data_IF_483691488868
#
_entry.id   IF_483691488868
#
_cell.length_a   1.000
_cell.length_b   1.000
_cell.length_c   1.000
_cell.angle_alpha   90.00
_cell.angle_beta   90.00
_cell.angle_gamma   90.00
#
_symmetry.space_group_name_H-M   'P 1'
#
loop_
_entity.id
_entity.type
_entity.pdbx_description
1 polymer ?
#
# COMPACT_ATOMS: atom_id res chain seq x y z
N UNK A 1 -6.78 -10.97 1.39
CA UNK A 1 -7.71 -11.56 2.44
C UNK A 1 -8.51 -10.64 3.05
N UNK A 2 -8.41 -9.65 3.24
CA UNK A 2 -9.62 -8.49 3.74
C UNK A 2 -9.69 -7.17 3.40
N UNK A 3 -9.29 -7.18 1.70
CA UNK A 3 -9.73 -6.15 0.51
C UNK A 3 -10.70 -5.67 0.89
N UNK A 4 -12.03 -6.13 1.40
CA UNK A 4 -13.22 -5.55 1.56
C UNK A 4 -13.12 -4.31 2.50
N UNK A 5 -12.24 -4.60 3.99
CA UNK A 5 -12.31 -3.94 5.20
C UNK A 5 -11.06 -2.82 4.43
N UNK A 6 -9.74 -3.06 4.44
CA UNK A 6 -8.84 -2.17 3.53
C UNK A 6 -9.70 -1.03 3.29
N UNK A 7 -10.38 -1.12 2.14
CA UNK A 7 -10.57 -0.46 0.80
C UNK A 7 -11.68 0.40 1.85
N UNK A 8 -12.61 0.04 2.17
CA UNK A 8 -13.52 0.54 3.15
C UNK A 8 -12.12 1.88 4.09
N UNK A 9 -11.93 1.39 4.50
CA UNK A 9 -10.85 2.28 5.56
C UNK A 9 -10.18 3.18 4.45
N UNK A 10 -9.61 2.64 3.58
CA UNK A 10 -9.21 3.72 2.38
C UNK A 10 -10.21 4.73 1.69
N UNK A 11 -10.90 4.11 1.49
CA UNK A 11 -12.67 5.34 1.11
C UNK A 11 -12.38 6.13 2.07
N UNK A 12 -12.81 6.17 3.35
CA UNK A 12 -13.26 6.94 4.33
C UNK A 12 -12.27 8.02 4.34
N UNK A 13 -10.86 7.56 4.27
CA UNK A 13 -9.65 8.63 3.92
C UNK A 13 -9.97 9.36 3.16
N UNK A 14 -10.09 8.68 1.81
CA UNK A 14 -10.03 9.93 0.46
C UNK A 14 -11.22 10.54 0.70
N UNK A 15 -12.79 9.98 1.20
CA UNK A 15 -13.59 10.96 1.25
C UNK A 15 -13.35 12.63 2.23
N UNK A 16 -12.77 11.74 3.41
CA UNK A 16 -12.52 12.71 4.07
C UNK A 16 -11.75 14.32 3.60
N UNK A 17 -10.59 13.93 2.95
CA UNK A 17 -9.25 14.48 2.49
C UNK A 17 -10.53 15.42 1.60
N UNK A 18 -10.69 14.84 0.35
CA UNK A 18 -11.59 15.16 -0.03
C UNK A 18 -12.77 16.10 -0.04
N UNK A 19 -13.41 16.40 0.79
CA UNK A 19 -14.96 16.74 2.01
C UNK A 19 -13.93 17.99 1.86
N UNK A 20 -12.57 18.19 3.01
CA UNK A 20 -11.79 19.29 3.67
C UNK A 20 -11.31 19.94 2.49
N UNK A 21 -11.34 19.65 1.14
CA UNK A 21 -10.33 20.16 0.31
C UNK A 21 -11.44 20.96 -0.97
N UNK A 22 -12.62 20.80 -0.24
CA UNK A 22 -13.81 21.18 -1.22
C UNK A 22 -13.95 20.52 -2.73
N UNK A 23 -13.32 19.50 -2.78
CA UNK A 23 -13.43 18.66 -3.98
C UNK A 23 -14.64 18.55 -4.53
N UNK A 24 -14.97 18.60 -6.29
CA UNK A 24 -16.32 18.36 -6.16
C UNK A 24 -16.09 16.89 -6.71
N UNK A 25 -15.31 16.39 -7.20
CA UNK A 25 -14.77 14.76 -8.21
C UNK A 25 -13.06 14.68 -7.88
N UNK A 26 -13.50 12.73 -6.71
CA UNK A 26 -12.36 12.34 -6.95
C UNK A 26 -11.80 11.59 -8.37
N UNK A 27 -10.57 11.81 -8.97
CA UNK A 27 -10.40 11.05 -10.31
C UNK A 27 -9.38 10.17 -10.20
N UNK A 28 -8.90 9.90 -9.24
CA UNK A 28 -7.48 9.32 -9.15
C UNK A 28 -7.22 8.99 -7.71
N UNK A 29 -6.98 7.61 -6.90
CA UNK A 29 -6.23 7.52 -5.91
C UNK A 29 -4.75 6.63 -5.40
N UNK A 30 -3.89 7.24 -5.56
CA UNK A 30 -2.82 6.27 -5.58
C UNK A 30 -2.63 6.09 -4.11
N UNK A 31 -2.00 4.80 -4.33
CA UNK A 31 -2.07 3.75 -2.71
C UNK A 31 -0.66 3.18 -2.69
N UNK A 32 -0.21 3.39 -1.59
CA UNK A 32 1.32 2.18 -1.69
C UNK A 32 0.82 1.28 -0.66
N UNK A 33 1.07 -0.03 -1.28
CA UNK A 33 0.71 -1.39 -0.32
C UNK A 33 2.25 -1.93 -0.69
N UNK A 34 2.50 -2.76 0.30
CA UNK A 34 3.97 -3.84 0.71
C UNK A 34 3.60 -4.75 -0.61
N UNK A 35 5.01 -5.30 -0.27
CA UNK A 35 4.77 -6.46 -1.42
C UNK A 35 4.41 -7.72 -0.59
N UNK A 36 4.43 -7.48 0.60
CA UNK A 36 3.90 -8.73 1.43
C UNK A 36 3.25 -8.83 2.13
N UNK A 37 2.06 -7.59 1.42
CA UNK A 37 0.64 -7.25 1.71
C UNK A 37 0.06 -8.48 0.81
N UNK A 38 -0.98 -9.51 0.94
CA UNK A 38 -1.27 -10.28 0.67
C UNK A 38 -3.11 -9.89 -0.08
N UNK A 39 -3.00 -8.76 -0.09
CA UNK A 39 -4.07 -7.41 -1.14
C UNK A 39 -3.96 -7.67 -2.11
N UNK A 40 -4.79 -7.97 -2.94
CA UNK A 40 -5.10 -8.22 -4.28
C UNK A 40 -5.53 -7.20 -4.99
N UNK A 41 -5.04 -6.24 -5.91
CA UNK A 41 -5.37 -5.27 -6.85
C UNK A 41 -6.26 -4.92 -7.30
N UNK A 42 -7.12 -6.25 -8.08
CA UNK A 42 -8.26 -5.88 -8.77
C UNK A 42 -9.31 -6.51 -7.79
N UNK A 43 -9.08 -6.98 -6.54
CA UNK A 43 -10.35 -7.21 -5.72
C UNK A 43 -10.21 -5.83 -5.28
N UNK A 44 -9.56 -4.72 -4.58
CA UNK A 44 -9.47 -3.42 -3.99
C UNK A 44 -10.19 -2.30 -5.09
N UNK A 45 -10.07 -2.69 -6.51
CA UNK A 45 -10.34 -1.77 -7.13
C UNK A 45 -12.22 -2.04 -7.45
N UNK A 46 -12.41 -3.63 -7.10
CA UNK A 46 -13.55 -4.03 -7.19
C UNK A 46 -14.55 -3.47 -6.13
N UNK A 47 -13.95 -3.59 -4.80
CA UNK A 47 -14.36 -3.09 -3.71
C UNK A 47 -14.57 -1.24 -4.26
N UNK A 48 -13.87 -0.65 -4.40
CA UNK A 48 -13.76 0.54 -4.11
C UNK A 48 -14.90 1.21 -5.10
N UNK A 49 -15.21 0.23 -6.41
CA UNK A 49 -16.21 1.27 -6.87
C UNK A 49 -17.54 0.31 -6.62
N UNK A 50 -17.80 -0.66 -5.79
CA UNK A 50 -18.94 -0.80 -4.95
C UNK A 50 -19.06 -0.05 -3.72
N UNK A 51 -18.71 0.60 -3.11
CA UNK A 51 -18.42 1.21 -1.74
C UNK A 51 -18.47 2.56 -2.18
N UNK A 52 -17.94 3.40 -3.14
CA UNK A 52 -18.09 4.59 -3.52
C UNK A 52 -18.98 4.89 -4.04
N UNK A 53 -19.68 3.82 -4.56
CA UNK A 53 -21.25 4.53 -5.31
C UNK A 53 -21.92 5.67 -4.60
N UNK A 54 -22.48 6.53 -5.01
CA UNK A 54 -22.95 7.67 -4.65
C UNK A 54 -22.28 8.75 -3.82
N UNK A 55 -20.89 8.36 -3.82
CA UNK A 55 -20.24 9.24 -3.06
C UNK A 55 -19.33 10.44 -4.29
N UNK A 56 -18.75 11.23 -3.93
CA UNK A 56 -17.73 11.78 -5.02
C UNK A 56 -16.70 10.93 -4.96
N UNK A 57 -16.27 10.07 -4.87
CA UNK A 57 -15.22 8.97 -5.15
C UNK A 57 -15.78 8.42 -6.45
N UNK A 58 -17.18 8.06 -6.65
CA UNK A 58 -17.56 7.23 -7.64
C UNK A 58 -16.96 7.08 -8.99
N UNK A 59 -16.40 6.32 -9.09
CA UNK A 59 -15.91 5.83 -10.78
C UNK A 59 -14.21 6.33 -10.43
N UNK A 60 -13.77 6.81 -9.36
CA UNK A 60 -12.15 6.88 -9.49
C UNK A 60 -11.71 5.60 -9.94
N UNK A 61 -9.70 5.90 -9.89
CA UNK A 61 -9.11 4.80 -9.89
C UNK A 61 -8.47 4.52 -9.24
N UNK A 62 -7.96 3.53 -8.77
CA UNK A 62 -7.30 3.24 -7.66
C UNK A 62 -6.04 2.66 -8.56
N UNK A 63 -4.58 3.55 -8.29
CA UNK A 63 -3.11 3.33 -8.59
C UNK A 63 -2.56 2.80 -7.76
N UNK A 64 -2.06 1.58 -7.45
CA UNK A 64 -1.33 0.85 -6.77
C UNK A 64 -0.38 0.89 -6.90
N UNK A 65 0.85 1.28 -6.06
CA UNK A 65 2.52 1.32 -6.42
C UNK A 65 2.66 -0.07 -5.02
N UNK A 66 3.49 -0.97 -5.18
CA UNK A 66 4.01 -1.93 -4.79
C UNK A 66 5.21 -1.50 -4.18
N UNK A 67 5.29 -1.54 -2.98
CA UNK A 67 6.54 -1.34 -2.29
C UNK A 67 7.41 -2.87 -2.07
N UNK A 68 8.53 -2.79 -2.27
CA UNK A 68 9.50 -4.17 -2.24
C UNK A 68 9.55 -4.13 -0.80
N UNK A 69 9.72 -5.52 -0.33
CA UNK A 69 10.15 -5.68 1.42
C UNK A 69 11.84 -5.31 1.10
N UNK A 70 12.48 -4.59 2.32
CA UNK A 70 13.62 -3.80 2.66
C UNK A 70 13.83 -4.56 3.84
N UNK A 71 14.69 -4.69 4.40
CA UNK A 71 15.61 -4.60 5.49
C UNK A 71 16.70 -4.71 5.84
N UNK A 72 16.61 -4.16 7.43
CA UNK A 72 18.28 -3.30 7.87
C UNK A 72 18.55 -4.46 8.87
N UNK A 73 20.22 -4.75 8.25
CA UNK A 73 20.88 -5.41 9.28
C UNK A 73 20.74 -4.90 10.41
N UNK A 74 20.95 -5.92 11.50
CA UNK A 74 20.96 -5.16 12.69
C UNK A 74 22.66 -5.51 13.49
N UNK A 75 23.25 -6.03 12.76
CA UNK A 75 24.57 -5.95 12.94
C UNK A 75 25.39 -4.91 12.53
N UNK A 76 25.28 -4.52 11.15
CA UNK A 76 26.35 -2.89 10.11
C UNK A 76 25.23 -2.33 9.99
N UNK A 77 23.52 -2.16 10.22
CA UNK A 77 22.98 -1.01 9.69
C UNK A 77 22.76 -0.93 8.10
N UNK A 78 23.09 -1.48 7.21
CA UNK A 78 23.01 -1.99 5.60
C UNK A 78 21.24 -1.96 5.81
N UNK A 79 20.69 -0.99 4.60
CA UNK A 79 19.42 -1.69 4.42
C UNK A 79 19.60 -2.19 2.85
N UNK A 80 19.00 -3.15 2.58
CA UNK A 80 18.64 -3.90 1.40
C UNK A 80 17.71 -4.51 1.04
N UNK A 81 17.39 -5.00 -0.54
CA UNK A 81 15.72 -5.32 -0.50
C UNK A 81 16.21 -7.36 -0.73
N UNK A 82 15.52 -8.01 -0.14
CA UNK A 82 15.04 -9.26 0.14
C UNK A 82 13.74 -9.67 -0.14
N UNK A 83 13.40 -10.75 -0.37
CA UNK A 83 12.04 -11.10 -0.71
C UNK A 83 11.84 -12.60 0.70
N UNK A 84 11.19 -12.29 1.84
CA UNK A 84 11.09 -13.42 2.98
C UNK A 84 10.37 -14.43 2.39
N UNK A 85 9.77 -14.40 1.15
CA UNK A 85 8.48 -14.88 0.71
C UNK A 85 9.64 -16.66 -0.21
N UNK A 86 10.51 -16.32 -0.63
CA UNK A 86 11.52 -17.43 -1.29
C UNK A 86 12.50 -18.51 0.17
N UNK A 87 12.82 -19.22 -0.52
CA UNK A 87 13.01 -20.27 0.31
C UNK A 87 14.41 -20.55 0.65
N UNK A 88 15.08 -19.15 0.35
CA UNK A 88 16.55 -18.97 0.31
C UNK A 88 16.91 -18.45 1.94
N UNK A 89 17.37 -18.44 2.77
CA UNK A 89 17.82 -17.68 4.03
C UNK A 89 18.56 -16.53 3.28
N UNK A 90 17.84 -15.40 4.11
CA UNK A 90 18.68 -14.32 3.82
C UNK A 90 19.30 -13.62 4.83
N UNK A 91 20.11 -12.69 4.19
CA UNK A 91 21.73 -12.77 4.70
C UNK A 91 21.84 -11.23 4.30
N UNK A 92 22.48 -10.64 5.45
CA UNK A 92 23.14 -9.07 4.93
C UNK A 92 23.97 -9.32 3.83
N UNK A 93 24.05 -8.29 2.43
CA UNK A 93 24.84 -8.58 1.81
C UNK A 93 25.88 -8.10 1.82
N UNK A 94 26.29 -7.13 3.39
CA UNK A 94 27.69 -6.61 3.50
C UNK A 94 28.64 -7.06 4.47
N UNK A 95 27.67 -8.09 5.74
CA UNK A 95 28.19 -8.44 6.96
C UNK A 95 28.06 -10.07 6.89
N UNK A 96 26.98 -10.40 6.07
CA UNK A 96 26.56 -12.30 6.25
C UNK A 96 25.88 -12.20 7.28
N UNK A 97 25.40 -11.18 8.56
CA UNK A 97 24.28 -11.53 9.79
C UNK A 97 22.98 -11.67 8.92
N UNK A 98 22.72 -12.63 9.60
CA UNK A 98 21.35 -13.25 9.33
C UNK A 98 20.00 -12.19 10.59
N UNK A 99 20.96 -11.50 10.98
CA UNK A 99 19.66 -10.79 12.20
C UNK A 99 19.51 -8.99 11.96
N UNK A 100 18.20 -9.41 11.01
CA UNK A 100 17.67 -8.41 10.32
C UNK A 100 16.05 -7.63 10.90
N UNK A 101 15.59 -6.58 10.89
CA UNK A 101 14.63 -5.71 11.22
C UNK A 101 14.27 -5.24 9.61
N UNK A 102 12.72 -5.87 9.27
CA UNK A 102 12.07 -5.49 8.32
C UNK A 102 12.10 -3.72 8.34
N UNK A 103 12.01 -2.99 7.33
CA UNK A 103 11.92 -1.74 7.15
C UNK A 103 10.69 -1.29 6.41
N UNK A 104 10.67 -1.64 5.30
CA UNK A 104 9.83 -1.66 4.63
C UNK A 104 9.07 -2.93 3.48
N UNK A 105 7.63 -3.39 3.17
CA UNK A 105 7.01 -4.21 2.63
C UNK A 105 6.03 -4.25 3.28
N UNK A 106 5.25 -4.04 4.39
CA UNK A 106 3.78 -4.03 5.02
C UNK A 106 3.04 -3.19 4.70
N UNK A 107 3.40 -2.14 4.24
CA UNK A 107 2.39 -0.77 4.55
C UNK A 107 1.56 -0.75 3.53
N UNK A 108 0.24 0.23 3.93
CA UNK A 108 -0.82 0.61 3.17
C UNK A 108 -1.17 1.71 3.48
N UNK A 109 -1.25 2.53 2.39
CA UNK A 109 -1.46 3.89 2.98
C UNK A 109 -2.29 4.70 1.52
N UNK A 110 -2.83 5.86 1.28
CA UNK A 110 -3.52 6.51 0.74
C UNK A 110 -2.08 7.29 0.27
N UNK A 111 -1.43 7.60 -0.74
CA UNK A 111 -0.07 8.41 -0.43
C UNK A 111 -0.52 9.99 -1.37
N UNK A 112 -1.58 10.12 -2.37
CA UNK A 112 -2.18 11.05 -3.13
C UNK A 112 -3.55 10.91 -3.51
N UNK A 113 -4.56 11.67 -3.72
CA UNK A 113 -6.00 11.73 -4.51
C UNK A 113 -5.65 13.07 -5.78
N UNK A 114 -6.51 12.76 -6.83
CA UNK A 114 -6.32 13.53 -7.74
C UNK A 114 -8.04 14.21 -7.82
N UNK A 115 -7.89 14.95 -7.56
CA UNK A 115 -9.29 15.85 -7.55
C UNK A 115 -9.67 16.60 -8.80
N UNK A 116 -10.55 17.16 -8.74
CA UNK A 116 -11.49 18.53 -9.95
C UNK A 116 -11.91 18.99 -9.18
#
# INVERSE_FOLDING_TARGET
MHELAVTESLLQVVLQHAGKGGAGKVVSVSVRIGELSDLVNEWMQRYFDYLSRGTIAEGALIRIERIPATFRCDACGDVFPADPRTREAIRCPCCASEAMTLVTGRECFVQQIEVT
#
